data_IF_136108209226
#
_entry.id   IF_136108209226
#
_cell.length_a   1.000
_cell.length_b   1.000
_cell.length_c   1.000
_cell.angle_alpha   90.00
_cell.angle_beta   90.00
_cell.angle_gamma   90.00
#
_symmetry.space_group_name_H-M   'P 1'
#
loop_
_entity.id
_entity.type
_entity.pdbx_description
1 polymer ?
#
# COMPACT_ATOMS: atom_id res chain seq x y z
N UNK A 1 -0.48 5.27 22.27
CA UNK A 1 0.71 5.35 22.57
C UNK A 1 0.44 6.95 21.59
N UNK A 2 1.44 8.44 22.65
CA UNK A 2 1.22 9.48 22.41
C UNK A 2 1.27 9.56 20.89
N UNK A 3 0.47 10.14 19.77
CA UNK A 3 1.08 10.63 18.22
C UNK A 3 1.95 11.83 18.32
N UNK A 4 3.22 11.85 17.69
CA UNK A 4 4.08 12.62 17.65
C UNK A 4 3.27 13.91 16.96
N UNK A 5 2.83 15.18 16.63
CA UNK A 5 2.43 16.26 15.94
C UNK A 5 3.63 16.68 15.32
N UNK A 6 3.63 16.80 13.55
CA UNK A 6 4.60 16.89 13.18
C UNK A 6 4.08 18.38 12.51
N UNK A 7 5.50 19.54 12.22
CA UNK A 7 4.82 20.75 11.66
C UNK A 7 4.45 21.10 10.00
N UNK A 8 5.21 19.98 9.23
CA UNK A 8 5.38 19.81 7.76
C UNK A 8 4.22 19.17 7.26
N UNK A 9 3.73 18.03 8.21
CA UNK A 9 1.84 17.32 8.38
C UNK A 9 1.32 18.62 8.35
N UNK A 10 1.38 19.11 9.38
CA UNK A 10 0.27 20.31 9.90
C UNK A 10 -0.02 21.20 8.51
N UNK A 11 1.30 22.04 8.34
CA UNK A 11 1.50 23.19 7.16
C UNK A 11 0.91 22.34 6.15
N UNK A 12 1.23 21.63 5.25
CA UNK A 12 0.65 20.84 4.31
C UNK A 12 -0.86 20.24 4.93
N UNK A 13 -1.60 20.52 5.60
CA UNK A 13 -2.88 20.04 5.69
C UNK A 13 -3.61 20.83 5.96
N UNK A 14 -3.28 22.39 6.75
CA UNK A 14 -3.77 23.68 6.40
C UNK A 14 -3.68 24.22 5.27
N UNK A 15 -2.66 23.70 4.15
CA UNK A 15 -2.35 24.73 3.16
C UNK A 15 -3.34 24.15 2.06
N UNK A 16 -3.45 22.40 2.13
CA UNK A 16 -4.60 21.65 1.30
C UNK A 16 -6.28 22.01 1.80
N UNK A 17 -6.60 22.24 3.15
CA UNK A 17 -8.22 22.68 3.30
C UNK A 17 -8.22 24.31 3.02
N UNK A 18 -7.03 25.01 3.09
CA UNK A 18 -7.39 26.55 2.42
C UNK A 18 -7.61 26.35 0.98
N UNK A 19 -6.63 25.64 0.22
CA UNK A 19 -6.72 25.74 -1.31
C UNK A 19 -8.12 25.41 -1.58
N UNK A 20 -8.49 24.22 -1.04
CA UNK A 20 -9.66 23.75 -1.70
C UNK A 20 -10.93 24.86 -0.66
N UNK A 21 -11.01 25.50 0.18
CA UNK A 21 -12.10 26.79 0.66
C UNK A 21 -11.88 28.05 -0.29
N UNK A 22 -10.90 28.08 -1.34
CA UNK A 22 -10.75 29.17 -2.02
C UNK A 22 -10.92 28.43 -3.14
N UNK A 23 -11.31 27.26 -3.87
CA UNK A 23 -11.79 26.70 -5.03
C UNK A 23 -12.93 25.90 -5.20
N UNK A 24 -13.94 26.17 -4.19
CA UNK A 24 -15.27 25.50 -4.17
C UNK A 24 -15.50 24.64 -5.09
N UNK A 25 -14.83 23.36 -5.61
CA UNK A 25 -15.71 22.55 -6.24
C UNK A 25 -16.99 21.54 -5.78
N UNK A 26 -17.42 20.83 -6.75
CA UNK A 26 -18.34 20.00 -6.37
C UNK A 26 -18.01 19.21 -4.79
N UNK A 27 -16.79 18.60 -4.67
CA UNK A 27 -16.33 17.92 -3.47
C UNK A 27 -15.40 18.49 -2.06
N UNK A 28 -16.06 18.64 -1.18
CA UNK A 28 -14.60 18.89 -0.23
C UNK A 28 -13.37 18.30 -0.01
N UNK A 29 -12.93 18.99 0.79
CA UNK A 29 -11.31 19.15 0.66
C UNK A 29 -11.24 17.20 1.02
N UNK A 30 -9.95 16.57 -0.11
CA UNK A 30 -9.78 15.62 -0.06
C UNK A 30 -8.24 15.51 -0.14
N UNK A 31 -7.88 14.69 0.77
CA UNK A 31 -6.79 14.20 1.03
C UNK A 31 -5.81 12.95 0.41
N UNK A 32 -5.02 12.93 -0.53
CA UNK A 32 -4.88 11.74 -0.52
C UNK A 32 -3.16 11.48 -0.52
N UNK A 33 -2.81 10.39 -0.58
CA UNK A 33 -1.35 10.83 -0.14
C UNK A 33 -0.25 11.04 -0.95
N UNK A 34 -0.41 11.55 -2.01
CA UNK A 34 0.12 12.54 -2.77
C UNK A 34 0.74 14.07 -2.50
N UNK A 35 -0.44 14.50 -1.23
CA UNK A 35 -0.43 15.34 -1.02
C UNK A 35 0.41 15.76 0.05
N UNK A 36 0.94 14.70 0.65
CA UNK A 36 2.21 14.08 1.39
C UNK A 36 3.48 13.29 1.02
N UNK A 37 3.46 13.96 -0.32
CA UNK A 37 4.78 13.30 -0.80
C UNK A 37 6.11 13.87 -0.19
N UNK A 38 7.22 13.05 0.37
CA UNK A 38 8.15 12.90 0.77
C UNK A 38 7.73 12.77 2.37
N UNK A 39 6.84 12.68 2.81
CA UNK A 39 6.53 12.75 4.62
C UNK A 39 5.82 11.24 4.51
N UNK A 40 6.69 10.32 5.16
CA UNK A 40 6.14 8.95 5.68
C UNK A 40 5.04 9.58 6.73
N UNK A 41 3.64 9.37 6.60
CA UNK A 41 3.09 9.01 7.31
C UNK A 41 1.71 7.92 7.39
N UNK A 42 1.67 7.35 8.65
CA UNK A 42 0.68 6.18 8.88
C UNK A 42 -0.72 7.14 8.47
N UNK A 43 -1.65 6.09 8.62
CA UNK A 43 -2.97 6.68 8.69
C UNK A 43 -3.68 6.94 10.31
N UNK A 44 -2.88 6.33 11.15
CA UNK A 44 -3.09 6.53 12.41
C UNK A 44 -2.63 7.72 12.78
N UNK A 45 -1.33 8.20 12.23
CA UNK A 45 -0.56 9.81 12.14
C UNK A 45 -1.47 10.66 11.28
N UNK A 46 -2.08 10.43 10.50
CA UNK A 46 -3.01 11.01 9.69
C UNK A 46 -3.92 11.24 10.51
N UNK A 47 -4.66 10.82 11.29
CA UNK A 47 -5.73 11.16 11.57
C UNK A 47 -5.26 11.40 13.25
N UNK A 48 -4.25 10.97 13.75
CA UNK A 48 -3.95 11.86 15.12
C UNK A 48 -3.68 13.54 14.82
N UNK A 49 -3.06 13.78 13.42
CA UNK A 49 -2.80 15.14 12.98
C UNK A 49 -3.93 15.74 12.83
N UNK A 50 -4.86 15.01 12.13
CA UNK A 50 -6.60 15.88 11.56
C UNK A 50 -7.57 16.13 13.43
N UNK A 51 -7.03 15.07 13.97
CA UNK A 51 -7.50 15.01 15.19
C UNK A 51 -7.24 16.26 16.39
N UNK A 52 -5.79 16.24 16.49
CA UNK A 52 -5.18 17.32 17.18
C UNK A 52 -5.62 19.02 16.58
N UNK A 53 -5.55 19.07 14.95
CA UNK A 53 -6.00 20.11 14.39
C UNK A 53 -7.48 20.74 14.80
N UNK A 54 -8.28 19.41 15.12
CA UNK A 54 -10.08 19.68 15.22
C UNK A 54 -9.97 20.40 16.67
N UNK A 55 -9.10 19.23 17.54
CA UNK A 55 -9.30 19.08 19.34
C UNK A 55 -8.50 21.09 19.58
N UNK A 56 -8.10 21.19 19.06
CA UNK A 56 -6.97 23.03 18.58
C UNK A 56 -8.35 23.63 18.20
N UNK A 57 -9.41 23.63 17.59
CA UNK A 57 -9.99 24.48 16.87
C UNK A 57 -9.03 24.98 15.69
N UNK A 58 -8.10 24.03 15.28
CA UNK A 58 -7.52 25.04 13.91
C UNK A 58 -8.49 24.84 12.54
N UNK A 59 -8.82 23.29 12.77
CA UNK A 59 -9.96 23.37 11.59
C UNK A 59 -11.24 22.64 12.48
N UNK A 60 -12.33 23.07 11.61
CA UNK A 60 -13.76 22.61 12.04
C UNK A 60 -13.66 21.61 11.04
N UNK A 61 -13.40 19.90 11.41
CA UNK A 61 -13.57 18.79 10.56
C UNK A 61 -15.48 18.02 11.16
N UNK A 62 -16.06 17.56 9.97
CA UNK A 62 -17.07 16.86 9.97
C UNK A 62 -16.45 15.51 9.74
N UNK A 63 -17.00 14.48 10.74
CA UNK A 63 -16.68 13.27 9.95
C UNK A 63 -18.42 12.19 10.35
N UNK A 64 -18.43 11.07 9.40
CA UNK A 64 -19.13 10.39 9.54
C UNK A 64 -19.16 9.10 10.39
N UNK A 65 -19.98 8.21 11.15
CA UNK A 65 -19.61 7.23 11.83
C UNK A 65 -20.03 7.47 13.43
N UNK A 66 -20.44 6.48 14.64
CA UNK A 66 -19.89 6.74 15.69
C UNK A 66 -18.79 6.31 16.55
N UNK A 67 -18.06 7.29 16.76
CA UNK A 67 -16.88 6.72 17.72
C UNK A 67 -17.23 5.86 18.74
N UNK A 68 -18.30 5.89 19.22
CA UNK A 68 -18.32 5.31 20.35
C UNK A 68 -19.77 4.40 19.99
N UNK A 69 -19.92 3.77 19.00
CA UNK A 69 -21.09 2.87 18.74
C UNK A 69 -21.61 1.29 19.33
N UNK A 70 -22.72 1.12 19.50
CA UNK A 70 -23.13 -0.21 20.54
C UNK A 70 -24.14 -1.11 19.34
N UNK A 71 -24.06 -2.35 19.40
CA UNK A 71 -24.43 -3.15 18.10
C UNK A 71 -25.48 -2.72 17.64
N UNK A 72 -26.39 -2.10 18.62
CA UNK A 72 -27.52 -1.87 18.23
C UNK A 72 -27.78 -0.92 16.98
N UNK A 73 -26.76 0.12 16.56
CA UNK A 73 -27.05 0.94 15.49
C UNK A 73 -26.20 0.32 14.06
N UNK A 74 -26.41 -0.99 13.90
CA UNK A 74 -25.89 -1.54 12.42
C UNK A 74 -27.28 -1.88 11.99
N UNK A 75 -27.55 -1.06 10.37
CA UNK A 75 -28.78 -1.01 9.94
C UNK A 75 -28.69 -2.42 9.21
N UNK A 76 -29.68 -3.28 9.10
CA UNK A 76 -29.89 -4.41 8.11
C UNK A 76 -30.17 -3.82 6.86
N UNK A 77 -29.12 -3.83 6.27
CA UNK A 77 -29.51 -3.70 4.48
C UNK A 77 -28.01 -4.62 3.73
N UNK A 78 -28.77 -5.25 2.96
CA UNK A 78 -28.17 -5.92 1.90
C UNK A 78 -28.37 -5.04 0.42
N UNK A 79 -27.35 -4.22 0.79
CA UNK A 79 -27.47 -3.73 -1.10
C UNK A 79 -26.01 -2.79 -1.42
N UNK A 80 -25.53 -4.01 -2.39
CA UNK A 80 -23.92 -3.88 -3.38
C UNK A 80 -23.35 -2.34 -3.96
N UNK A 81 -24.21 -1.29 -3.69
CA UNK A 81 -24.14 -0.37 -4.75
C UNK A 81 -23.51 1.46 -4.06
N UNK A 82 -23.18 1.12 -2.83
CA UNK A 82 -23.00 2.02 -1.98
C UNK A 82 -21.41 1.88 -1.68
N UNK A 83 -20.03 1.85 -2.62
CA UNK A 83 -19.16 1.66 -1.82
C UNK A 83 -18.02 2.70 -2.80
N UNK A 84 -18.37 3.64 -1.67
CA UNK A 84 -17.05 4.56 -1.78
C UNK A 84 -16.30 4.31 -0.95
N UNK A 85 -14.74 4.48 -0.94
CA UNK A 85 -13.47 4.46 -0.15
C UNK A 85 -13.51 3.82 1.06
N UNK A 86 -13.50 2.09 1.38
CA UNK A 86 -13.32 2.31 2.68
C UNK A 86 -12.20 1.54 3.11
N UNK A 87 -11.86 2.34 4.50
CA UNK A 87 -10.85 2.05 5.27
C UNK A 87 -11.13 1.06 5.91
N UNK A 88 -10.45 -0.62 5.84
CA UNK A 88 -10.64 -1.07 7.23
C UNK A 88 -9.60 -1.13 8.15
N UNK A 89 -10.02 -0.66 9.07
CA UNK A 89 -8.84 -1.17 10.42
C UNK A 89 -9.12 -2.56 10.49
N UNK A 90 -7.92 -3.42 10.29
CA UNK A 90 -6.97 -4.21 10.63
C UNK A 90 -8.21 -5.59 10.56
N UNK A 91 -8.37 -6.56 10.01
CA UNK A 91 -9.09 -8.08 10.30
C UNK A 91 -8.34 -9.12 11.23
N UNK A 92 -8.76 -8.86 12.57
CA UNK A 92 -7.91 -9.38 14.16
C UNK A 92 -8.76 -9.13 15.39
N UNK A 93 -9.87 -8.28 15.68
CA UNK A 93 -10.16 -8.14 17.23
C UNK A 93 -11.02 -9.52 17.14
N UNK A 94 -10.98 -9.55 18.65
CA UNK A 94 -11.53 -10.98 19.23
C UNK A 94 -13.27 -10.76 19.57
N UNK A 95 -13.61 -9.60 19.04
CA UNK A 95 -14.92 -9.84 18.82
C UNK A 95 -16.19 -9.58 17.91
N UNK A 96 -15.52 -10.27 16.71
CA UNK A 96 -16.75 -10.85 15.41
C UNK A 96 -17.17 -9.80 14.88
N UNK A 97 -18.22 -9.60 14.00
CA UNK A 97 -17.98 -9.22 12.38
C UNK A 97 -18.19 -7.83 12.87
N UNK A 98 -17.31 -6.90 11.89
CA UNK A 98 -17.51 -5.62 11.59
C UNK A 98 -17.10 -4.48 12.42
N UNK A 99 -16.55 -3.39 12.35
CA UNK A 99 -15.94 -2.31 13.05
C UNK A 99 -17.18 -1.12 12.75
N UNK A 100 -17.46 0.08 13.28
CA UNK A 100 -17.50 1.31 13.80
C UNK A 100 -16.38 2.09 12.73
N UNK A 101 -17.07 2.49 11.48
CA UNK A 101 -16.33 3.03 10.38
C UNK A 101 -16.75 4.82 10.56
N UNK A 102 -15.80 5.46 10.97
CA UNK A 102 -15.18 6.96 10.92
C UNK A 102 -14.73 7.14 9.83
N UNK A 103 -15.48 8.19 8.90
CA UNK A 103 -15.36 8.65 7.81
C UNK A 103 -14.97 10.21 7.69
N UNK A 104 -13.93 10.82 7.55
CA UNK A 104 -13.94 11.89 7.28
C UNK A 104 -14.71 12.69 5.96
N UNK A 105 -15.18 13.82 6.37
CA UNK A 105 -16.19 13.92 4.92
C UNK A 105 -16.16 15.53 4.65
N UNK A 106 -15.45 16.70 5.86
CA UNK A 106 -15.19 18.08 4.83
C UNK A 106 -13.99 18.24 6.35
N UNK A 107 -13.66 19.70 6.27
CA UNK A 107 -12.85 20.37 6.95
C UNK A 107 -12.56 21.69 6.73
N UNK A 108 -12.78 22.74 7.36
CA UNK A 108 -12.71 24.36 7.13
C UNK A 108 -12.08 24.91 7.76
N UNK A 109 -11.46 25.71 7.37
CA UNK A 109 -10.15 26.74 8.70
C UNK A 109 -11.02 27.72 9.52
N UNK A 110 -10.51 27.59 10.58
CA UNK A 110 -11.19 28.39 11.47
C UNK A 110 -10.17 30.12 10.99
N UNK A 111 -10.55 30.98 12.24
CA UNK A 111 -9.75 31.94 12.12
C UNK A 111 -8.37 31.63 12.55
N UNK A 112 -8.36 30.97 13.67
CA UNK A 112 -7.08 30.37 14.70
C UNK A 112 -5.98 29.75 13.21
N UNK A 113 -6.60 28.78 12.45
CA UNK A 113 -6.25 27.54 11.53
C UNK A 113 -5.67 28.60 10.28
N UNK A 114 -6.10 29.95 10.02
CA UNK A 114 -5.94 30.55 9.11
C UNK A 114 -4.40 31.68 9.52
N UNK A 115 -4.48 31.94 10.86
CA UNK A 115 -3.31 32.95 11.90
C UNK A 115 -1.90 31.93 11.68
N UNK A 116 -2.30 30.42 12.44
CA UNK A 116 -1.11 29.39 12.24
C UNK A 116 -0.74 29.03 10.74
N UNK A 117 -1.68 29.13 9.78
CA UNK A 117 -0.93 29.17 8.82
C UNK A 117 -0.26 30.33 7.90
N UNK A 118 -0.41 31.29 8.08
CA UNK A 118 0.15 32.63 7.78
C UNK A 118 1.55 32.84 8.68
N UNK A 119 1.39 32.09 10.11
CA UNK A 119 3.01 31.99 10.72
C UNK A 119 3.74 30.91 10.05
N UNK A 120 3.08 29.75 9.63
CA UNK A 120 4.17 28.73 9.44
C UNK A 120 4.60 29.42 7.66
N UNK A 121 3.65 29.92 6.87
CA UNK A 121 4.02 30.43 5.65
C UNK A 121 5.41 31.19 5.57
N UNK A 122 5.12 32.04 7.18
CA UNK A 122 6.32 33.52 7.37
C UNK A 122 7.48 32.82 7.87
N UNK A 123 7.66 31.72 8.54
CA UNK A 123 8.32 30.80 9.11
C UNK A 123 8.63 29.56 8.63
N UNK A 124 8.37 28.87 7.15
CA UNK A 124 8.27 27.19 7.05
C UNK A 124 9.17 26.12 7.89
N UNK A 125 8.39 25.14 8.30
CA UNK A 125 8.42 23.99 8.89
C UNK A 125 10.06 23.82 8.46
N UNK A 126 10.96 23.41 9.18
CA UNK A 126 12.97 23.37 8.60
C UNK A 126 12.72 21.99 8.16
N UNK A 127 12.27 20.98 8.30
CA UNK A 127 12.16 19.67 7.24
C UNK A 127 11.38 20.26 5.52
N UNK A 128 10.76 21.28 5.61
CA UNK A 128 10.94 21.82 4.29
C UNK A 128 11.43 22.73 3.49
N UNK A 129 12.80 23.03 4.48
CA UNK A 129 13.61 24.06 4.19
C UNK A 129 15.07 22.85 3.57
N UNK A 130 15.39 21.76 4.33
CA UNK A 130 15.75 20.80 3.61
C UNK A 130 15.19 20.68 2.53
N UNK A 131 15.24 20.98 1.20
CA UNK A 131 15.05 20.51 -0.08
C UNK A 131 15.80 19.51 -0.53
N UNK A 132 15.68 17.93 0.16
CA UNK A 132 16.29 17.12 -0.06
C UNK A 132 14.99 16.37 -0.52
N UNK A 133 14.58 16.88 -1.59
CA UNK A 133 13.93 15.62 -2.62
C UNK A 133 14.81 14.77 -3.12
N UNK A 134 15.06 13.92 -1.78
CA UNK A 134 15.29 12.82 -2.23
C UNK A 134 14.63 11.71 -2.57
N UNK A 135 14.34 10.97 -3.78
CA UNK A 135 13.12 10.07 -3.60
C UNK A 135 14.01 9.38 -2.81
N UNK A 136 13.04 8.49 -2.44
CA UNK A 136 13.72 7.47 -0.94
C UNK A 136 14.15 6.00 -1.53
N UNK A 137 15.27 6.30 -2.13
CA UNK A 137 16.55 5.51 -2.15
C UNK A 137 16.76 4.52 -0.88
N UNK A 138 15.69 4.14 -0.18
CA UNK A 138 16.05 3.42 0.76
C UNK A 138 16.69 1.95 -0.20
N UNK A 139 17.70 1.35 0.47
CA UNK A 139 18.50 0.47 0.04
C UNK A 139 18.27 -0.82 -0.30
N UNK A 140 16.64 -0.74 -0.05
CA UNK A 140 15.73 -1.94 -0.50
C UNK A 140 14.77 -2.13 -1.04
N UNK A 141 13.76 -0.68 -1.16
CA UNK A 141 13.04 -0.08 -2.40
C UNK A 141 13.15 -0.83 -3.39
N UNK A 142 14.99 -0.80 -4.36
CA UNK A 142 14.58 -1.14 -5.67
C UNK A 142 14.07 -1.99 -6.51
N UNK A 143 13.27 -2.85 -5.87
CA UNK A 143 12.44 -3.91 -6.14
C UNK A 143 10.92 -3.36 -6.25
N UNK A 144 10.32 -3.16 -5.60
CA UNK A 144 9.16 -2.70 -5.76
C UNK A 144 8.79 -1.22 -6.02
N UNK A 145 9.35 -0.43 -6.45
CA UNK A 145 9.84 0.62 -7.09
C UNK A 145 10.10 0.32 -8.66
N UNK A 146 10.62 -0.73 -9.01
CA UNK A 146 10.89 -1.34 -10.21
C UNK A 146 9.94 -2.24 -10.65
N UNK A 147 9.01 -2.85 -9.88
CA UNK A 147 8.00 -3.21 -10.35
C UNK A 147 6.90 -2.63 -10.82
N UNK A 148 6.90 -1.08 -9.39
CA UNK A 148 5.89 -0.45 -9.97
C UNK A 148 5.82 0.81 -11.38
N UNK A 149 7.27 0.73 -12.15
CA UNK A 149 7.77 2.34 -12.40
C UNK A 149 7.77 0.96 -14.08
N UNK A 150 7.90 -0.48 -13.73
CA UNK A 150 7.48 -1.50 -15.23
C UNK A 150 6.16 -1.43 -15.43
N UNK A 151 5.61 -1.75 -14.69
CA UNK A 151 4.14 -2.06 -14.83
C UNK A 151 2.71 -1.42 -14.84
N UNK A 152 2.98 0.20 -14.20
CA UNK A 152 2.61 1.36 -14.83
C UNK A 152 1.44 1.04 -13.45
N UNK A 153 1.55 0.35 -12.61
CA UNK A 153 0.56 0.56 -11.14
C UNK A 153 0.43 1.80 -10.32
N UNK A 154 -0.89 2.25 -9.61
CA UNK A 154 -0.51 3.58 -9.07
C UNK A 154 0.51 3.92 -7.95
N UNK A 155 0.81 2.59 -7.44
CA UNK A 155 1.52 3.15 -6.26
C UNK A 155 2.44 1.80 -5.39
N UNK A 156 3.25 1.47 -4.51
CA UNK A 156 3.97 0.55 -4.04
C UNK A 156 3.51 -0.32 -3.26
N UNK A 157 1.98 0.10 -3.06
CA UNK A 157 1.02 -1.62 -2.64
C UNK A 157 0.43 -2.06 -3.26
N UNK A 158 0.27 -1.42 -4.76
CA UNK A 158 -0.71 -2.09 -5.42
C UNK A 158 0.73 -3.26 -5.95
N UNK A 159 2.04 -2.47 -5.84
CA UNK A 159 3.19 -3.42 -6.37
C UNK A 159 3.33 -4.47 -5.97
N UNK A 160 3.09 -4.17 -3.91
CA UNK A 160 3.45 -5.04 -3.27
C UNK A 160 2.25 -5.99 -3.50
N UNK A 161 1.04 -6.09 -3.37
CA UNK A 161 0.15 -7.11 -3.47
C UNK A 161 0.22 -8.29 -4.68
N UNK A 162 0.40 -7.15 -6.04
CA UNK A 162 0.49 -8.03 -7.24
C UNK A 162 1.69 -8.75 -7.46
N UNK A 163 3.37 -8.61 -6.72
CA UNK A 163 4.12 -9.13 -6.57
C UNK A 163 3.92 -10.73 -6.08
N UNK A 164 3.15 -10.46 -4.57
CA UNK A 164 2.55 -11.61 -3.34
C UNK A 164 1.99 -12.22 -4.48
N UNK A 165 0.67 -12.13 -5.40
CA UNK A 165 0.01 -12.77 -5.92
C UNK A 165 0.97 -13.57 -7.29
N UNK A 166 1.71 -13.16 -7.98
CA UNK A 166 2.60 -13.57 -8.91
C UNK A 166 3.11 -14.54 -7.87
N UNK A 167 3.90 -13.99 -7.04
CA UNK A 167 5.37 -15.09 -6.39
C UNK A 167 3.85 -16.26 -6.14
N UNK A 168 2.85 -16.10 -5.71
CA UNK A 168 1.98 -17.00 -5.15
C UNK A 168 1.69 -17.65 -6.21
N UNK A 169 1.34 -17.62 -7.38
CA UNK A 169 0.88 -18.03 -8.89
C UNK A 169 2.05 -19.08 -9.21
N UNK A 170 3.67 -18.63 -9.15
CA UNK A 170 4.44 -19.27 -9.35
C UNK A 170 4.69 -20.73 -8.12
N UNK A 171 4.90 -19.86 -6.98
CA UNK A 171 5.34 -21.14 -6.53
C UNK A 171 4.57 -22.36 -6.63
N UNK A 172 2.78 -21.91 -6.33
CA UNK A 172 2.04 -22.69 -6.62
C UNK A 172 1.95 -24.25 -7.78
N UNK A 173 2.75 -23.56 -8.73
CA UNK A 173 3.38 -24.74 -9.56
C UNK A 173 4.97 -25.49 -9.29
N UNK A 174 5.64 -25.35 -8.49
CA UNK A 174 6.75 -25.88 -7.89
C UNK A 174 6.91 -26.47 -6.63
N UNK A 175 7.97 -27.73 -6.52
CA UNK A 175 8.16 -27.85 -5.55
C UNK A 175 8.64 -27.50 -4.47
N UNK A 176 8.19 -27.65 -2.77
CA UNK A 176 8.63 -26.75 -1.75
C UNK A 176 10.46 -26.61 -2.03
N UNK A 177 11.08 -27.88 -2.32
CA UNK A 177 12.60 -27.97 -2.92
C UNK A 177 12.78 -26.55 -3.52
N UNK A 178 12.27 -26.17 -4.74
CA UNK A 178 12.47 -25.84 -5.67
C UNK A 178 12.36 -23.75 -4.41
N UNK A 179 11.08 -23.98 -4.22
CA UNK A 179 10.44 -22.52 -3.20
C UNK A 179 11.46 -22.49 -2.48
N UNK A 180 12.15 -22.94 -1.60
CA UNK A 180 13.01 -22.93 -0.79
C UNK A 180 14.31 -22.18 -0.82
N UNK A 181 15.08 -23.05 -2.36
CA UNK A 181 15.50 -22.39 -2.70
C UNK A 181 15.99 -21.26 -3.53
N UNK A 182 14.91 -20.64 -4.19
CA UNK A 182 14.28 -19.18 -4.15
C UNK A 182 13.95 -18.39 -3.35
N UNK A 183 13.39 -18.81 -2.45
CA UNK A 183 13.84 -17.95 -1.23
C UNK A 183 15.40 -17.54 -0.55
N UNK A 184 15.87 -18.45 -0.30
CA UNK A 184 17.35 -18.28 -0.33
C UNK A 184 18.17 -17.83 -1.08
N UNK A 185 18.16 -17.13 -1.99
CA UNK A 185 18.15 -16.02 -2.66
C UNK A 185 17.62 -14.67 -3.00
N UNK A 186 16.48 -14.80 -2.64
CA UNK A 186 15.74 -13.10 -2.40
C UNK A 186 16.29 -12.89 -1.07
N UNK A 187 16.90 -13.65 -0.15
CA UNK A 187 16.93 -12.98 1.28
C UNK A 187 18.18 -12.08 1.26
N UNK A 188 17.72 -11.05 1.69
CA UNK A 188 19.39 -9.71 1.82
C UNK A 188 18.93 -9.47 3.60
N UNK A 189 20.65 -9.59 3.53
CA UNK A 189 20.65 -9.01 5.15
C UNK A 189 20.33 -7.39 5.41
N UNK A 190 19.22 -7.18 5.53
CA UNK A 190 18.93 -5.70 5.92
C UNK A 190 18.56 -5.30 7.15
N UNK A 191 20.11 -3.60 7.28
CA UNK A 191 20.15 -2.86 8.29
C UNK A 191 18.58 -2.80 8.90
N UNK A 192 19.49 -2.87 10.48
CA UNK A 192 17.77 -2.93 11.24
C UNK A 192 17.35 -1.44 11.04
N UNK A 193 16.16 -0.82 10.77
CA UNK A 193 15.52 0.06 10.50
C UNK A 193 14.29 0.41 11.90
N UNK A 194 13.47 1.29 12.08
CA UNK A 194 12.46 1.95 12.62
C UNK A 194 10.73 1.15 12.06
N UNK A 195 10.81 1.26 10.87
CA UNK A 195 9.69 1.45 9.67
C UNK A 195 9.06 -0.48 9.65
N UNK A 196 9.02 -1.13 10.66
CA UNK A 196 8.32 -2.90 10.26
C UNK A 196 7.33 -2.89 9.05
N UNK A 197 6.91 -1.53 8.62
CA UNK A 197 6.33 -2.26 7.17
C UNK A 197 7.21 -2.21 5.79
N UNK A 198 8.15 -1.13 5.77
CA UNK A 198 8.77 -1.37 4.70
C UNK A 198 10.07 -2.42 4.74
N UNK A 199 10.02 -3.36 6.19
CA UNK A 199 10.84 -4.36 6.39
C UNK A 199 11.09 -5.49 5.68
N UNK A 200 9.58 -6.00 4.21
CA UNK A 200 9.44 -6.93 4.21
C UNK A 200 10.32 -7.53 2.97
N UNK A 201 11.68 -8.16 3.29
CA UNK A 201 12.38 -8.56 2.90
C UNK A 201 11.81 -9.47 0.95
N UNK A 202 12.64 -9.57 0.22
CA UNK A 202 12.13 -9.77 -1.55
C UNK A 202 11.85 -11.10 -1.24
N UNK A 203 12.47 -12.14 0.10
CA UNK A 203 12.00 -13.51 0.53
C UNK A 203 11.17 -13.52 1.28
N UNK A 204 10.20 -12.42 2.16
CA UNK A 204 8.79 -12.29 2.91
C UNK A 204 7.83 -11.89 1.50
N UNK A 205 7.84 -11.67 0.49
CA UNK A 205 7.35 -11.84 -0.36
C UNK A 205 6.89 -12.67 -1.19
N UNK A 206 8.23 -13.09 -1.15
CA UNK A 206 7.96 -14.67 -1.48
C UNK A 206 7.54 -15.94 -0.94
N UNK A 207 7.72 -15.43 0.43
CA UNK A 207 7.62 -16.77 1.20
C UNK A 207 5.63 -16.57 1.38
N UNK A 208 5.56 -15.66 0.83
CA UNK A 208 4.06 -14.34 1.66
C UNK A 208 3.87 -14.27 2.91
N UNK A 209 3.38 -12.82 2.70
CA UNK A 209 3.37 -12.41 4.40
C UNK A 209 2.74 -12.48 5.19
N UNK A 210 1.57 -13.31 5.09
CA UNK A 210 0.72 -13.93 6.02
C UNK A 210 1.10 -15.57 5.99
N UNK A 211 1.23 -15.68 7.05
CA UNK A 211 1.89 -16.57 8.19
C UNK A 211 0.84 -18.38 7.29
N UNK A 212 -0.16 -17.97 7.35
CA UNK A 212 -1.47 -18.85 7.26
C UNK A 212 -0.64 -19.39 5.69
N UNK A 213 -0.81 -18.58 4.79
CA UNK A 213 -1.07 -18.95 3.73
C UNK A 213 -0.04 -19.34 3.61
N UNK A 214 1.59 -18.86 4.25
CA UNK A 214 2.63 -19.25 4.03
C UNK A 214 2.89 -20.82 4.43
N UNK A 215 2.28 -20.98 5.33
CA UNK A 215 1.87 -22.46 6.19
C UNK A 215 1.44 -23.44 5.17
N UNK A 216 -0.02 -23.01 4.72
CA UNK A 216 -0.39 -23.88 3.96
C UNK A 216 0.20 -24.19 2.59
N UNK A 217 0.96 -23.26 1.94
CA UNK A 217 1.13 -23.68 0.65
C UNK A 217 2.52 -24.93 0.91
N UNK A 218 3.25 -24.95 1.72
CA UNK A 218 3.98 -25.73 2.05
C UNK A 218 3.49 -27.15 2.15
N UNK A 219 1.99 -27.39 2.12
CA UNK A 219 1.39 -28.68 2.10
C UNK A 219 1.03 -29.47 0.99
N UNK A 220 0.40 -28.26 0.04
CA UNK A 220 -0.04 -28.59 -1.62
C UNK A 220 0.97 -28.52 -2.05
N UNK A 221 0.23 -30.00 -3.16
CA UNK A 221 1.01 -30.54 -4.26
C UNK A 221 1.37 -29.83 -5.14
N UNK A 222 2.57 -29.20 -5.93
CA UNK A 222 2.32 -28.52 -6.80
C UNK A 222 1.33 -29.27 -8.16
N UNK A 223 0.75 -27.90 -8.51
CA UNK A 223 -0.65 -27.68 -9.70
C UNK A 223 -0.29 -27.68 -10.65
N UNK A 224 -0.51 -27.92 -11.53
CA UNK A 224 -0.72 -27.54 -13.24
C UNK A 224 -1.63 -26.43 -13.15
N UNK A 225 -1.26 -25.18 -13.49
CA UNK A 225 -1.81 -23.99 -13.99
C UNK A 225 -1.17 -23.79 -15.29
N UNK A 226 -2.23 -23.26 -16.39
CA UNK A 226 -2.38 -23.13 -17.50
C UNK A 226 -2.00 -21.50 -17.97
N UNK A 227 -1.68 -21.35 -18.77
CA UNK A 227 -1.39 -19.60 -19.30
C UNK A 227 -2.30 -18.79 -18.97
N UNK A 228 -3.83 -18.81 -19.40
CA UNK A 228 -4.93 -18.53 -19.32
C UNK A 228 -5.11 -18.06 -17.56
N UNK A 229 -4.51 -19.48 -17.04
CA UNK A 229 -5.06 -19.33 -15.59
C UNK A 229 -4.37 -18.39 -14.44
N UNK A 230 -2.88 -18.48 -15.00
CA UNK A 230 -2.18 -17.52 -14.41
C UNK A 230 -2.47 -15.84 -14.38
N UNK A 231 -2.48 -15.98 -15.74
CA UNK A 231 -2.69 -14.24 -15.96
C UNK A 231 -4.22 -13.80 -15.19
N UNK A 232 -5.07 -14.58 -15.06
CA UNK A 232 -6.74 -14.68 -14.76
C UNK A 232 -6.68 -14.14 -12.98
N UNK A 233 -5.44 -15.68 -12.36
CA UNK A 233 -5.43 -15.23 -11.04
C UNK A 233 -4.77 -13.83 -10.45
N UNK A 234 -3.59 -13.48 -11.36
CA UNK A 234 -2.68 -12.18 -11.24
C UNK A 234 -3.96 -11.13 -11.31
N UNK A 235 -4.79 -10.92 -12.34
CA UNK A 235 -5.60 -10.54 -12.60
C UNK A 235 -6.71 -9.76 -11.58
N UNK A 236 -7.41 -11.21 -10.59
CA UNK A 236 -8.59 -10.80 -10.25
C UNK A 236 -7.98 -11.23 -8.72
N UNK A 237 -7.02 -11.63 -7.90
CA UNK A 237 -6.19 -11.67 -6.94
C UNK A 237 -5.79 -10.18 -6.72
N UNK A 238 -4.77 -10.17 -7.38
CA UNK A 238 -4.07 -9.00 -7.69
C UNK A 238 -4.71 -7.51 -7.65
N UNK A 239 -5.74 -7.36 -8.01
CA UNK A 239 -7.12 -6.81 -7.87
C UNK A 239 -6.70 -5.72 -8.94
N UNK A 240 -5.99 -6.03 -10.09
CA UNK A 240 -5.31 -5.08 -11.45
C UNK A 240 -6.71 -4.17 -12.15
N UNK A 241 -6.62 -2.69 -12.09
CA UNK A 241 -7.78 -1.71 -12.99
C UNK A 241 -7.36 -2.65 -14.04
N UNK A 242 -9.06 -1.97 -14.27
CA UNK A 242 -9.43 -2.96 -15.83
C UNK A 242 -8.29 -2.11 -17.11
N UNK A 243 -7.35 -1.01 -16.84
CA UNK A 243 -7.06 0.02 -17.75
C UNK A 243 -5.34 -0.95 -17.57
N UNK A 244 -4.82 -2.11 -16.53
CA UNK A 244 -3.45 -2.14 -16.27
C UNK A 244 -3.90 -4.42 -17.54
N UNK A 245 -2.99 -4.20 -17.78
CA UNK A 245 -2.42 -5.28 -19.28
C UNK A 245 -1.68 -6.39 -17.87
N UNK A 246 -2.47 -7.27 -17.74
CA UNK A 246 -1.98 -8.59 -16.69
C UNK A 246 -0.77 -8.92 -16.96
N UNK A 247 -0.20 -9.17 -18.50
CA UNK A 247 1.06 -9.77 -18.80
C UNK A 247 2.44 -8.59 -18.41
N UNK A 248 2.21 -7.31 -18.91
CA UNK A 248 2.91 -6.38 -18.55
C UNK A 248 3.29 -6.36 -17.20
N UNK A 249 1.88 -6.43 -16.13
CA UNK A 249 2.59 -6.36 -14.94
C UNK A 249 3.76 -7.71 -14.45
N UNK A 250 3.16 -8.72 -15.02
CA UNK A 250 3.88 -10.05 -14.79
C UNK A 250 4.97 -9.88 -15.42
N UNK A 251 5.50 -9.24 -16.37
CA UNK A 251 7.15 -8.60 -16.91
C UNK A 251 7.67 -8.02 -16.19
N UNK A 252 6.74 -6.75 -15.39
CA UNK A 252 7.40 -6.42 -14.63
C UNK A 252 7.80 -6.58 -13.02
N UNK A 253 7.24 -7.39 -12.64
CA UNK A 253 7.60 -8.79 -11.98
C UNK A 253 8.89 -9.41 -11.90
N UNK A 254 8.71 -10.22 -12.95
CA UNK A 254 9.82 -11.48 -13.47
C UNK A 254 11.02 -10.45 -14.04
N UNK A 255 11.12 -9.64 -14.29
CA UNK A 255 12.19 -8.51 -14.73
C UNK A 255 13.01 -7.88 -13.49
N UNK A 256 12.36 -7.73 -12.28
CA UNK A 256 12.49 -7.27 -11.21
C UNK A 256 13.27 -8.85 -10.39
N UNK A 257 12.87 -9.72 -10.35
CA UNK A 257 13.06 -10.38 -9.90
C UNK A 257 14.38 -11.75 -10.48
N UNK A 258 13.89 -11.81 -11.63
CA UNK A 258 15.52 -11.72 -12.14
C UNK A 258 16.91 -11.21 -11.97
N UNK A 259 16.45 -9.55 -11.63
CA UNK A 259 18.06 -9.20 -11.22
C UNK A 259 18.25 -9.46 -9.51
N UNK A 260 17.11 -10.03 -9.17
CA UNK A 260 17.83 -10.42 -7.41
C UNK A 260 18.38 -11.77 -7.60
N UNK A 261 18.24 -13.17 -8.48
CA UNK A 261 18.06 -14.02 -8.90
C UNK A 261 19.81 -14.50 -9.60
N UNK A 262 20.48 -15.75 -9.54
CA UNK A 262 21.08 -16.52 -9.99
C UNK A 262 20.57 -16.78 -11.37
N UNK A 263 21.69 -16.88 -12.50
CA UNK A 263 21.61 -17.66 -13.73
C UNK A 263 20.74 -19.39 -13.73
N UNK A 264 21.50 -19.59 -12.82
CA UNK A 264 20.76 -20.89 -12.58
C UNK A 264 19.36 -20.99 -12.16
N UNK A 265 19.26 -20.32 -11.19
CA UNK A 265 18.17 -20.41 -10.17
C UNK A 265 16.54 -19.52 -11.23
N UNK A 266 17.50 -18.58 -12.04
CA UNK A 266 16.27 -18.27 -13.57
C UNK A 266 16.00 -19.26 -14.73
N UNK A 267 17.13 -20.14 -15.10
CA UNK A 267 16.64 -21.55 -15.41
C UNK A 267 15.45 -22.40 -15.01
N UNK A 268 15.78 -22.95 -13.80
CA UNK A 268 15.38 -23.67 -12.77
C UNK A 268 13.63 -23.10 -12.78
N UNK A 269 12.97 -21.89 -12.23
CA UNK A 269 12.20 -21.45 -12.16
C UNK A 269 11.48 -21.27 -13.73
N UNK A 270 12.20 -20.97 -14.96
CA UNK A 270 11.63 -21.30 -16.35
C UNK A 270 11.06 -22.36 -16.47
N UNK A 271 11.28 -23.46 -16.28
CA UNK A 271 11.45 -24.73 -16.21
C UNK A 271 9.67 -25.40 -15.73
N UNK A 272 9.02 -24.48 -14.91
CA UNK A 272 7.94 -24.62 -14.57
C UNK A 272 6.94 -23.99 -14.84
N UNK A 273 7.53 -22.94 -15.76
CA UNK A 273 6.43 -21.93 -16.36
C UNK A 273 6.05 -22.05 -17.52
N UNK A 274 4.44 -22.10 -17.95
CA UNK A 274 3.60 -22.52 -18.85
C UNK A 274 3.92 -21.58 -19.82
N UNK A 275 3.76 -22.21 -21.29
CA UNK A 275 3.65 -21.54 -22.68
C UNK A 275 4.29 -20.28 -22.77
N UNK A 276 3.01 -19.53 -22.88
CA UNK A 276 2.63 -18.01 -22.71
C UNK A 276 3.46 -16.89 -21.27
N UNK A 277 3.50 -17.57 -20.06
CA UNK A 277 4.48 -16.98 -19.32
C UNK A 277 5.90 -17.25 -19.02
N UNK A 278 6.09 -18.31 -19.62
CA UNK A 278 7.54 -18.47 -19.60
C UNK A 278 7.97 -17.71 -20.76
N UNK A 279 6.86 -17.71 -21.33
CA UNK A 279 7.82 -16.47 -22.44
C UNK A 279 7.96 -14.94 -21.96
N UNK A 280 6.69 -14.63 -21.24
CA UNK A 280 6.76 -13.64 -20.33
C UNK A 280 8.40 -13.26 -19.93
N UNK A 281 8.45 -14.37 -18.58
CA UNK A 281 9.90 -14.65 -18.13
C UNK A 281 10.95 -14.29 -18.97
N UNK A 282 11.16 -14.86 -19.95
CA UNK A 282 12.16 -14.85 -21.41
C UNK A 282 12.26 -13.69 -21.58
N UNK A 283 11.58 -12.90 -21.92
CA UNK A 283 11.50 -11.48 -22.32
C UNK A 283 11.29 -10.48 -21.47
N UNK A 284 11.34 -10.55 -19.79
CA UNK A 284 11.67 -9.68 -18.82
C UNK A 284 13.23 -9.62 -18.04
#
# INVERSE_FOLDING_TARGET
MPISIRDDVVYLMLKKIQDSDRNPGPDPVNFNQADFTGIELTPADFLGHLDYLNQEAYINAEFSGNAYGNQDDVPNVINAKEVDFRIANTYGAPDGPLPHLIAFKKAELTEKGHQMLEDMEKNPPESLKTGTTVPIATKDTPFLEKVMLKSGVSDLYDARDITEVVFRTMRDMMPNQTVDRVADELHKEMEPTTEKALQNEIEDLWEDTNPLVRFISRIRQPLIIKDDTFLFRVRQEGGLQPTVDPETVVKAVFSATKDELSDDRIQEIQGFLPGTVKKLWQEA
#
